data_IF_043307522275
#
_entry.id   IF_043307522275
#
_cell.length_a   1.000
_cell.length_b   1.000
_cell.length_c   1.000
_cell.angle_alpha   90.00
_cell.angle_beta   90.00
_cell.angle_gamma   90.00
#
_symmetry.space_group_name_H-M   'P 1'
#
loop_
_entity.id
_entity.type
_entity.pdbx_description
1 polymer ?
#
# COMPACT_ATOMS: atom_id res chain seq x y z
N UNK A 1 -1.85 33.65 9.53
CA UNK A 1 -0.37 33.48 9.13
C UNK A 1 -0.38 31.79 8.87
N UNK A 2 0.39 31.62 7.90
CA UNK A 2 0.43 29.95 7.30
C UNK A 2 2.09 29.59 8.37
N UNK A 3 1.88 28.88 9.24
CA UNK A 3 2.90 27.97 9.77
C UNK A 3 3.53 27.63 8.17
N UNK A 4 5.08 27.50 8.05
CA UNK A 4 5.66 26.98 7.77
C UNK A 4 5.23 25.86 6.62
N UNK A 5 4.43 25.88 5.28
CA UNK A 5 4.04 25.15 4.51
C UNK A 5 5.24 24.86 3.71
N UNK A 6 5.74 23.91 3.91
CA UNK A 6 6.65 22.87 3.01
C UNK A 6 5.90 22.90 1.44
N UNK A 7 6.90 23.83 0.57
CA UNK A 7 6.91 24.12 -1.05
C UNK A 7 6.12 22.13 -1.51
N UNK A 8 5.10 22.20 -2.50
CA UNK A 8 4.15 21.32 -2.63
C UNK A 8 5.79 20.87 -3.68
N UNK A 9 5.48 19.34 -4.47
CA UNK A 9 6.65 18.81 -5.32
C UNK A 9 5.61 18.92 -6.58
N UNK A 10 6.31 19.22 -7.22
CA UNK A 10 5.81 19.57 -8.63
C UNK A 10 4.82 18.59 -9.33
N UNK A 11 4.35 17.17 -9.40
CA UNK A 11 3.34 16.25 -9.15
C UNK A 11 2.33 16.89 -8.75
N UNK A 12 2.30 17.04 -7.21
CA UNK A 12 1.15 17.37 -5.82
C UNK A 12 0.79 19.07 -6.53
N UNK A 13 1.18 20.08 -6.94
CA UNK A 13 0.92 20.98 -7.51
C UNK A 13 -0.15 20.91 -8.62
N UNK A 14 0.79 20.32 -9.56
CA UNK A 14 -0.17 19.88 -11.16
C UNK A 14 -1.29 19.23 -10.60
N UNK A 15 -1.57 18.24 -9.86
CA UNK A 15 -2.35 17.49 -9.62
C UNK A 15 -3.59 18.26 -8.76
N UNK A 16 -3.47 19.53 -8.05
CA UNK A 16 -3.89 20.05 -7.74
C UNK A 16 -4.30 21.09 -8.28
N UNK A 17 -3.78 21.44 -9.33
CA UNK A 17 -4.08 22.45 -10.01
C UNK A 17 -5.69 22.22 -11.66
N UNK A 18 -5.25 20.57 -11.86
CA UNK A 18 -5.98 19.99 -12.49
C UNK A 18 -7.23 20.23 -11.80
N UNK A 19 -7.13 19.48 -10.51
CA UNK A 19 -8.84 19.76 -9.18
C UNK A 19 -9.25 20.62 -9.15
N UNK A 20 -8.64 21.75 -9.15
CA UNK A 20 -9.11 23.20 -8.69
C UNK A 20 -9.66 23.66 -10.35
N UNK A 21 -9.23 23.25 -11.78
CA UNK A 21 -9.44 23.51 -12.76
C UNK A 21 -11.01 22.79 -12.97
N UNK A 22 -10.75 21.60 -12.91
CA UNK A 22 -12.10 20.41 -13.18
C UNK A 22 -13.02 20.44 -12.54
N UNK A 23 -12.99 20.85 -10.87
CA UNK A 23 -13.59 20.71 -9.70
C UNK A 23 -14.81 19.15 -9.84
N UNK A 24 -14.19 18.10 -10.22
CA UNK A 24 -14.82 17.01 -10.41
C UNK A 24 -15.26 16.47 -8.64
N UNK A 25 -16.80 15.76 -8.93
CA UNK A 25 -16.64 15.31 -7.70
C UNK A 25 -16.01 14.11 -7.39
N UNK A 26 -15.51 12.82 -8.32
CA UNK A 26 -14.60 12.08 -8.01
C UNK A 26 -13.61 12.69 -8.50
N UNK A 27 -12.27 12.17 -8.11
CA UNK A 27 -10.91 12.22 -8.42
C UNK A 27 -10.11 11.27 -8.38
N UNK A 28 -9.83 10.50 -8.63
CA UNK A 28 -8.86 9.32 -8.51
C UNK A 28 -6.97 10.04 -9.17
N UNK A 29 -6.51 10.09 -7.76
CA UNK A 29 -4.95 10.56 -7.76
C UNK A 29 -4.22 8.86 -7.81
N UNK A 30 -3.35 8.88 -8.87
CA UNK A 30 -2.36 7.97 -9.22
C UNK A 30 -0.82 7.90 -8.74
N UNK A 31 -0.09 7.85 -7.55
CA UNK A 31 1.18 8.23 -7.27
C UNK A 31 1.93 7.21 -6.51
N UNK A 32 2.92 6.76 -7.43
CA UNK A 32 4.05 6.07 -6.34
C UNK A 32 3.91 6.13 -5.37
N UNK A 33 4.39 4.53 -4.68
CA UNK A 33 4.24 4.97 -3.35
C UNK A 33 5.26 5.88 -2.65
N UNK A 34 5.16 6.42 -1.35
CA UNK A 34 6.83 7.67 -0.78
C UNK A 34 6.20 8.85 -1.52
N UNK A 35 5.75 9.16 -2.37
CA UNK A 35 5.70 10.18 -3.30
C UNK A 35 4.83 11.19 -2.61
N UNK A 36 4.11 10.90 -1.71
CA UNK A 36 3.83 12.44 -0.43
C UNK A 36 2.06 12.26 -0.65
N UNK A 37 1.11 11.40 -1.13
CA UNK A 37 -0.30 11.11 -1.43
C UNK A 37 -0.94 12.32 -0.27
N UNK A 38 -0.05 12.08 0.82
CA UNK A 38 -1.11 12.54 1.90
C UNK A 38 -0.51 14.19 2.24
N UNK A 39 0.49 14.84 1.51
CA UNK A 39 0.56 15.86 1.94
C UNK A 39 -0.41 16.82 0.96
N UNK A 40 -0.26 15.93 -0.56
CA UNK A 40 -1.85 16.27 -1.74
C UNK A 40 -2.88 16.29 -1.20
N UNK A 41 -3.45 14.99 -0.33
CA UNK A 41 -4.79 15.23 -0.18
C UNK A 41 -4.94 16.37 0.66
N UNK A 42 -4.14 16.44 1.80
CA UNK A 42 -4.53 17.08 2.99
C UNK A 42 -4.72 18.38 2.44
N UNK A 43 -3.49 18.93 1.67
CA UNK A 43 -3.80 20.38 1.11
C UNK A 43 -5.61 20.68 -0.12
N UNK A 44 -5.62 19.67 -0.56
CA UNK A 44 -6.69 19.45 -1.55
C UNK A 44 -7.53 19.61 -0.25
N UNK A 45 -7.69 18.96 0.63
CA UNK A 45 -9.01 18.81 2.14
C UNK A 45 -8.87 20.62 2.54
N UNK A 46 -7.54 21.15 2.50
CA UNK A 46 -7.49 22.30 3.15
C UNK A 46 -8.31 23.46 2.03
N UNK A 47 -7.56 23.14 0.93
CA UNK A 47 -8.42 24.17 -0.04
C UNK A 47 -10.02 23.76 -0.06
N UNK A 48 -10.72 23.09 0.00
CA UNK A 48 -12.09 22.58 -0.30
C UNK A 48 -12.33 23.30 0.83
N UNK A 49 -11.99 22.92 2.32
CA UNK A 49 -12.52 23.57 3.30
C UNK A 49 -12.57 25.02 3.76
N UNK A 50 -11.93 25.42 2.93
CA UNK A 50 -11.74 27.16 3.35
C UNK A 50 -12.45 27.90 1.78
N UNK A 51 -12.68 27.05 0.72
CA UNK A 51 -13.95 27.48 -0.04
C UNK A 51 -15.34 27.16 0.22
N UNK A 52 -15.67 26.55 1.10
CA UNK A 52 -16.69 25.92 1.92
C UNK A 52 -17.30 25.36 0.95
N UNK A 53 -16.66 24.29 -0.36
CA UNK A 53 -17.10 23.47 -1.07
C UNK A 53 -17.34 22.24 0.03
N UNK A 54 -16.68 21.76 1.22
CA UNK A 54 -17.29 20.94 1.71
C UNK A 54 -16.69 22.08 3.38
N UNK A 55 -17.91 20.58 4.43
CA UNK A 55 -17.84 21.17 5.75
C UNK A 55 -17.22 20.60 6.70
N UNK A 56 -17.01 19.10 6.21
CA UNK A 56 -16.49 18.02 7.38
C UNK A 56 -15.31 17.19 6.26
N UNK A 57 -14.07 16.03 6.82
CA UNK A 57 -13.56 15.51 5.90
C UNK A 57 -14.07 13.83 6.62
N UNK A 58 -13.92 12.92 6.29
CA UNK A 58 -13.73 11.40 5.84
C UNK A 58 -11.95 10.91 5.42
N UNK A 59 -11.65 10.67 6.55
CA UNK A 59 -10.35 9.76 5.92
C UNK A 59 -10.72 8.03 6.00
N UNK A 60 -10.40 6.98 5.00
CA UNK A 60 -10.62 5.95 4.98
C UNK A 60 -9.34 5.88 4.57
N UNK A 61 -8.67 4.63 5.78
CA UNK A 61 -7.23 4.00 5.58
C UNK A 61 -7.10 2.68 5.51
N UNK A 62 -6.29 1.84 4.83
CA UNK A 62 -5.97 0.52 5.28
C UNK A 62 -6.14 -0.08 6.62
N UNK A 63 -5.55 0.81 7.41
CA UNK A 63 -5.21 0.12 8.58
C UNK A 63 -5.43 0.75 10.23
N UNK A 64 -5.72 0.31 11.55
CA UNK A 64 -5.92 1.02 12.65
C UNK A 64 -4.23 2.02 12.83
N UNK A 65 -3.28 1.99 12.24
CA UNK A 65 -2.06 2.19 12.54
C UNK A 65 -1.98 3.74 11.32
N UNK A 66 -2.65 3.32 10.26
CA UNK A 66 -2.19 4.36 8.78
C UNK A 66 -3.10 5.42 9.37
N UNK A 67 -5.04 5.14 9.87
CA UNK A 67 -5.91 6.22 10.15
C UNK A 67 -5.11 7.38 10.88
N UNK A 68 -4.34 6.33 12.26
CA UNK A 68 -3.68 7.31 13.21
C UNK A 68 -3.00 8.68 12.79
N UNK A 69 -1.68 8.19 11.34
CA UNK A 69 -0.47 8.63 11.02
C UNK A 69 -1.54 10.27 9.93
N UNK A 70 -2.69 9.41 9.43
CA UNK A 70 -3.18 10.60 8.60
C UNK A 70 -3.90 11.87 9.51
N UNK A 71 -4.41 11.21 11.16
CA UNK A 71 -5.07 12.39 11.34
C UNK A 71 -3.72 13.20 12.48
N UNK A 72 -2.62 12.72 12.84
CA UNK A 72 -1.68 13.39 13.10
C UNK A 72 -1.10 14.20 11.93
N UNK A 73 -1.03 13.93 11.04
CA UNK A 73 -0.57 14.75 9.83
C UNK A 73 -1.56 16.12 8.90
N UNK A 74 -2.93 15.57 9.39
CA UNK A 74 -3.99 16.77 9.43
C UNK A 74 -3.79 17.70 10.59
N UNK A 75 -3.86 17.30 11.99
CA UNK A 75 -3.24 18.45 12.78
C UNK A 75 -2.22 18.82 12.91
N UNK A 76 -1.19 18.64 12.18
CA UNK A 76 -0.23 19.41 11.62
C UNK A 76 -0.34 20.91 10.67
N UNK A 77 -1.39 20.32 9.82
CA UNK A 77 -1.94 21.78 9.40
C UNK A 77 -3.36 22.29 9.56
N UNK A 78 -3.89 22.14 10.96
CA UNK A 78 -5.43 22.67 11.36
C UNK A 78 -6.39 22.01 11.28
N UNK A 79 -6.24 20.59 10.24
CA UNK A 79 -7.20 20.19 10.48
C UNK A 79 -7.56 18.79 11.34
N UNK A 80 -8.19 18.72 12.45
CA UNK A 80 -8.67 17.99 13.80
C UNK A 80 -9.57 16.70 13.20
N UNK A 81 -8.81 15.68 12.75
CA UNK A 81 -9.39 13.89 12.44
C UNK A 81 -9.71 13.23 13.92
N UNK A 82 -10.67 12.87 14.23
CA UNK A 82 -11.04 11.70 15.34
C UNK A 82 -10.30 10.40 14.68
N UNK A 83 -9.45 9.80 15.28
CA UNK A 83 -9.02 8.44 14.57
C UNK A 83 -9.77 7.67 15.57
N UNK A 84 -10.30 7.62 16.53
CA UNK A 84 -10.88 6.97 17.75
C UNK A 84 -12.54 7.16 17.22
N UNK A 85 -13.21 7.31 17.12
CA UNK A 85 -14.28 7.50 16.14
C UNK A 85 -14.85 6.41 15.56
N UNK A 86 -15.86 5.94 16.75
CA UNK A 86 -16.34 5.12 16.83
C UNK A 86 -18.12 4.47 16.51
N UNK A 87 -18.60 5.64 16.66
CA UNK A 87 -20.34 6.14 16.82
C UNK A 87 -20.60 7.43 17.39
N UNK A 88 -21.77 7.90 16.89
CA UNK A 88 -22.39 9.00 17.62
C UNK A 88 -22.27 10.10 16.98
N UNK A 89 -22.79 11.29 17.37
CA UNK A 89 -22.16 12.50 17.15
C UNK A 89 -20.32 13.00 17.28
N UNK A 90 -19.94 13.31 16.24
CA UNK A 90 -18.59 14.18 16.83
C UNK A 90 -18.57 15.22 17.00
N UNK A 91 -17.28 14.95 17.92
CA UNK A 91 -16.76 16.29 19.39
C UNK A 91 -17.09 17.46 18.00
N UNK A 92 -17.03 18.81 18.37
CA UNK A 92 -17.01 20.05 18.03
C UNK A 92 -15.75 20.49 17.61
N UNK A 93 -14.91 19.86 18.31
CA UNK A 93 -13.12 20.02 18.13
C UNK A 93 -12.82 19.68 16.96
N UNK A 94 -13.62 18.57 16.09
CA UNK A 94 -12.96 17.96 14.92
C UNK A 94 -13.54 17.94 13.75
N UNK A 95 -12.95 18.54 12.76
CA UNK A 95 -13.45 19.05 11.61
C UNK A 95 -13.96 17.48 10.50
N UNK A 96 -13.34 16.20 11.63
CA UNK A 96 -13.75 14.72 10.42
C UNK A 96 -13.53 14.06 11.54
N UNK A 97 -13.29 12.91 10.52
CA UNK A 97 -12.82 11.01 11.54
C UNK A 97 -12.01 11.00 10.74
N UNK A 98 -10.96 9.91 10.85
CA UNK A 98 -9.99 9.04 10.46
C UNK A 98 -10.77 7.20 10.63
N UNK A 99 -11.02 6.70 9.53
CA UNK A 99 -11.48 5.40 10.12
C UNK A 99 -11.26 4.61 8.88
N UNK A 100 -11.16 2.73 9.27
CA UNK A 100 -10.75 1.48 8.28
C UNK A 100 -11.62 1.02 7.33
N UNK A 101 -11.68 0.69 6.46
CA UNK A 101 -12.22 -0.10 5.54
C UNK A 101 -12.66 -0.83 6.34
N UNK A 102 -12.53 -1.34 6.47
CA UNK A 102 -12.73 -2.50 8.02
C UNK A 102 -14.36 -1.70 8.78
N UNK A 103 -13.77 -0.98 9.16
CA UNK A 103 -14.48 0.34 9.97
C UNK A 103 -16.11 0.69 9.63
N UNK A 104 -15.39 0.99 8.08
CA UNK A 104 -16.40 1.60 7.32
C UNK A 104 -17.69 0.05 7.29
N UNK A 105 -16.89 -0.96 6.63
CA UNK A 105 -18.03 -2.52 6.76
C UNK A 105 -18.64 -2.75 7.43
N UNK A 106 -18.00 -2.42 8.83
CA UNK A 106 -19.08 -3.20 10.00
C UNK A 106 -20.44 -1.98 9.83
N UNK A 107 -20.47 -0.79 9.78
CA UNK A 107 -21.26 0.09 10.31
C UNK A 107 -21.53 1.50 9.18
N UNK A 108 -21.41 0.77 7.86
CA UNK A 108 -22.14 1.68 6.33
C UNK A 108 -23.06 2.54 6.82
N UNK A 109 -24.05 2.27 7.29
CA UNK A 109 -25.21 3.26 7.54
C UNK A 109 -24.66 4.50 8.28
N UNK A 110 -24.04 4.00 9.27
CA UNK A 110 -23.47 5.43 10.34
C UNK A 110 -22.43 6.16 9.44
N UNK A 111 -21.63 6.03 8.74
CA UNK A 111 -21.07 6.60 8.00
C UNK A 111 -21.88 7.55 6.83
N UNK A 112 -22.47 6.76 6.22
CA UNK A 112 -24.04 7.38 5.05
C UNK A 112 -24.23 8.17 5.75
N UNK A 113 -25.20 8.36 7.38
CA UNK A 113 -25.91 9.33 7.65
C UNK A 113 -25.37 10.65 7.70
N UNK A 114 -23.58 10.27 8.11
CA UNK A 114 -22.63 11.22 8.54
C UNK A 114 -22.71 12.41 7.07
N UNK A 115 -22.59 11.41 6.37
CA UNK A 115 -22.02 12.27 5.05
C UNK A 115 -23.29 13.07 4.07
N UNK A 116 -24.59 12.35 4.50
CA UNK A 116 -25.57 13.28 3.66
C UNK A 116 -26.07 14.32 5.16
N UNK A 117 -25.72 14.24 5.74
CA UNK A 117 -25.84 15.80 6.89
C UNK A 117 -24.86 16.70 6.94
N UNK A 118 -24.44 16.63 6.37
CA UNK A 118 -23.09 17.66 5.69
C UNK A 118 -22.38 17.46 4.86
N UNK A 119 -21.68 18.12 3.91
CA UNK A 119 -21.14 18.38 2.56
C UNK A 119 -19.82 17.50 2.84
N UNK A 120 -19.11 16.49 2.73
CA UNK A 120 -18.21 15.80 3.24
C UNK A 120 -17.39 15.93 1.74
N UNK A 121 -16.08 15.55 2.42
CA UNK A 121 -15.27 15.19 1.45
C UNK A 121 -14.36 13.74 2.08
N UNK A 122 -14.71 12.88 1.02
CA UNK A 122 -14.31 11.62 1.83
C UNK A 122 -12.56 11.32 0.71
N UNK A 123 -11.95 10.99 1.43
CA UNK A 123 -10.38 10.64 1.20
C UNK A 123 -10.41 8.85 1.18
N UNK A 124 -10.21 8.45 0.17
CA UNK A 124 -9.64 6.99 -0.16
C UNK A 124 -8.43 6.55 -0.04
N UNK A 125 -7.70 6.30 1.03
CA UNK A 125 -6.57 6.01 0.99
C UNK A 125 -6.47 4.57 0.29
N UNK A 126 -5.38 4.34 -0.59
CA UNK A 126 -4.99 3.12 -1.20
C UNK A 126 -6.38 2.53 -1.59
N UNK A 127 -7.13 2.85 -2.78
CA UNK A 127 -8.28 2.64 -2.74
C UNK A 127 -8.67 1.14 -2.88
N UNK A 128 -7.67 0.69 -3.95
CA UNK A 128 -7.81 -0.97 -4.24
C UNK A 128 -8.03 -1.92 -2.51
N UNK A 129 -7.68 -0.96 -1.66
CA UNK A 129 -8.23 -2.22 -0.17
C UNK A 129 -9.84 -2.24 -0.76
N UNK A 130 -10.32 -1.39 -1.11
CA UNK A 130 -12.02 -1.59 -1.17
C UNK A 130 -12.25 -2.70 -2.12
N UNK A 131 -11.25 -3.29 -2.62
CA UNK A 131 -11.66 -3.82 -3.76
C UNK A 131 -10.96 -5.64 -2.97
N UNK A 132 -10.81 -5.17 -2.22
CA UNK A 132 -9.95 -6.63 -1.25
C UNK A 132 -11.40 -7.46 -0.88
N UNK A 133 -12.30 -7.70 -0.58
CA UNK A 133 -13.10 -7.86 -0.09
C UNK A 133 -14.56 -7.18 -1.08
N UNK A 134 -15.36 -8.12 -1.70
CA UNK A 134 -16.61 -7.39 -2.03
C UNK A 134 -17.32 -6.99 -1.10
N UNK A 135 -17.21 -6.99 0.14
CA UNK A 135 -18.14 -6.65 1.28
C UNK A 135 -17.63 -4.60 1.87
N UNK A 136 -16.37 -4.82 1.61
CA UNK A 136 -15.83 -3.35 1.87
C UNK A 136 -15.88 -2.78 0.82
N UNK A 137 -15.89 -3.39 -0.63
CA UNK A 137 -16.71 -2.58 -1.74
C UNK A 137 -18.31 -2.11 -1.85
N UNK A 138 -18.64 -2.44 -1.57
CA UNK A 138 -20.11 -2.77 -1.22
C UNK A 138 -20.93 -1.57 0.11
N UNK A 139 -20.15 -1.37 1.05
CA UNK A 139 -20.32 -0.83 2.12
C UNK A 139 -19.63 0.59 1.81
N UNK A 140 -18.13 0.87 1.39
CA UNK A 140 -18.12 2.08 0.63
C UNK A 140 -18.66 2.43 0.29
N UNK A 141 -19.52 2.25 -1.01
CA UNK A 141 -20.34 2.65 -2.00
C UNK A 141 -21.43 3.14 -1.37
N UNK A 142 -22.12 2.25 -0.27
CA UNK A 142 -23.03 2.60 0.46
C UNK A 142 -22.99 3.37 1.42
N UNK A 143 -21.91 3.99 2.11
CA UNK A 143 -21.68 5.11 3.25
C UNK A 143 -21.11 6.30 2.22
N UNK A 144 -20.39 6.40 0.88
CA UNK A 144 -19.99 7.06 0.51
C UNK A 144 -20.48 7.67 -1.12
N UNK A 145 -21.22 6.89 -1.05
CA UNK A 145 -22.12 7.52 -2.50
C UNK A 145 -22.35 9.04 -2.11
N UNK A 146 -22.98 8.89 -1.15
CA UNK A 146 -23.45 10.82 -0.98
C UNK A 146 -22.74 11.63 -0.80
N UNK A 147 -21.13 11.53 -0.57
CA UNK A 147 -20.32 12.53 -0.83
C UNK A 147 -20.14 13.73 -1.89
N UNK A 148 -19.91 14.71 -1.21
CA UNK A 148 -20.35 16.14 -2.12
C UNK A 148 -18.74 16.00 -2.79
N UNK A 149 -17.89 15.67 -1.86
CA UNK A 149 -16.36 15.16 -3.05
C UNK A 149 -15.93 13.75 -2.60
N UNK A 150 -15.28 13.02 -3.61
CA UNK A 150 -14.23 11.56 -3.46
C UNK A 150 -13.29 11.93 -4.40
N UNK A 151 -11.99 11.90 -3.04
CA UNK A 151 -10.48 11.81 -3.63
C UNK A 151 -10.04 10.16 -3.27
N UNK A 152 -9.92 10.07 -4.45
CA UNK A 152 -8.79 8.18 -4.66
C UNK A 152 -7.82 8.53 -4.69
N UNK A 153 -7.03 7.71 -3.59
CA UNK A 153 -5.36 8.03 -3.77
C UNK A 153 -4.83 6.37 -3.77
N UNK A 154 -4.03 6.24 -4.88
CA UNK A 154 -3.31 4.76 -4.90
C UNK A 154 -2.05 4.65 -5.25
N UNK A 155 -1.22 3.94 -4.94
CA UNK A 155 0.08 3.54 -4.85
C UNK A 155 0.49 2.76 -6.65
N UNK A 156 -0.75 1.73 -6.48
CA UNK A 156 -0.79 0.64 -7.31
C UNK A 156 -1.99 0.52 -8.16
N UNK A 157 -2.13 1.27 -9.42
CA UNK A 157 -3.38 1.44 -9.47
C UNK A 157 -3.74 -0.20 -10.13
N UNK A 158 -3.14 -1.05 -10.41
CA UNK A 158 -3.54 -2.08 -10.99
C UNK A 158 -3.82 -3.77 -10.14
N UNK A 159 -5.23 -4.21 -10.60
CA UNK A 159 -5.33 -5.33 -10.05
C UNK A 159 -5.57 -6.34 -10.69
N UNK A 160 -5.65 -7.66 -10.65
CA UNK A 160 -5.54 -8.83 -12.08
C UNK A 160 -7.08 -8.93 -11.20
N UNK A 161 -7.63 -8.67 -10.62
CA UNK A 161 -9.09 -9.46 -10.68
C UNK A 161 -10.18 -8.23 -10.85
N UNK A 162 -11.44 -8.84 -11.26
CA UNK A 162 -12.20 -8.44 -12.00
C UNK A 162 -13.37 -7.59 -11.71
N UNK A 163 -13.29 -7.40 -10.35
CA UNK A 163 -14.47 -6.51 -9.18
C UNK A 163 -13.98 -5.26 -9.32
N UNK A 164 -14.79 -4.34 -10.17
CA UNK A 164 -14.59 -2.67 -9.72
C UNK A 164 -14.52 -2.55 -8.82
N UNK A 165 -13.78 -1.61 -8.19
CA UNK A 165 -13.57 -0.25 -7.57
C UNK A 165 -14.56 0.76 -7.14
N UNK A 166 -14.83 0.74 -6.32
CA UNK A 166 -15.86 1.78 -6.52
C UNK A 166 -15.56 3.36 -6.33
N UNK A 167 -16.07 4.18 -7.40
CA UNK A 167 -15.45 5.60 -7.39
C UNK A 167 -14.54 5.56 -8.52
N UNK A 168 -14.01 4.50 -8.98
CA UNK A 168 -13.20 4.55 -9.90
C UNK A 168 -13.84 4.04 -11.23
N UNK A 169 -13.30 4.94 -12.38
CA UNK A 169 -13.59 4.91 -13.57
C UNK A 169 -12.90 4.27 -14.18
N UNK A 170 -13.13 3.27 -15.36
CA UNK A 170 -12.81 2.06 -16.08
C UNK A 170 -12.93 2.55 -17.69
N UNK A 171 -12.17 2.28 -18.71
CA UNK A 171 -12.20 2.58 -20.02
C UNK A 171 -11.49 0.98 -20.49
N UNK A 172 -12.29 1.11 -21.49
CA UNK A 172 -11.70 -0.15 -22.26
C UNK A 172 -10.34 -0.24 -23.05
N UNK A 173 -9.22 -0.65 -22.97
CA UNK A 173 -8.22 -0.78 -23.40
C UNK A 173 -8.76 -1.13 -25.01
N UNK A 174 -7.12 -0.81 -26.10
CA UNK A 174 -7.48 -2.19 -27.37
C UNK A 174 -7.41 -3.28 -27.00
N UNK A 175 -7.05 -3.68 -25.90
CA UNK A 175 -6.62 -5.35 -26.13
C UNK A 175 -8.46 -6.03 -25.58
N UNK A 176 -9.63 -4.92 -25.21
CA UNK A 176 -10.41 -5.47 -24.88
C UNK A 176 -10.77 -5.66 -22.95
N UNK A 177 -9.56 -5.42 -22.55
CA UNK A 177 -9.03 -5.35 -21.12
C UNK A 177 -9.66 -4.16 -20.69
N UNK A 178 -10.59 -3.46 -19.74
CA UNK A 178 -11.09 -2.47 -18.65
C UNK A 178 -9.85 -2.22 -18.17
N UNK A 179 -9.10 -0.69 -17.86
CA UNK A 179 -8.23 -0.42 -16.95
C UNK A 179 -9.39 0.69 -16.36
N UNK A 180 -8.56 1.26 -15.33
CA UNK A 180 -8.66 2.61 -14.31
C UNK A 180 -8.21 3.21 -15.14
N UNK A 181 -9.16 4.45 -15.15
CA UNK A 181 -8.86 5.77 -15.92
C UNK A 181 -8.44 6.75 -14.44
N UNK A 182 -7.75 7.58 -14.45
CA UNK A 182 -7.54 8.53 -13.35
C UNK A 182 -6.81 9.66 -14.08
N UNK A 183 -7.15 10.13 -13.05
CA UNK A 183 -7.54 11.99 -13.36
C UNK A 183 -6.00 12.86 -13.36
N UNK A 184 -5.22 11.96 -12.93
CA UNK A 184 -3.92 12.26 -12.23
C UNK A 184 -2.78 11.29 -12.40
N UNK A 185 -1.82 11.16 -12.98
CA UNK A 185 -0.67 9.82 -12.52
C UNK A 185 0.48 10.12 -12.49
N UNK A 186 1.18 9.91 -11.52
CA UNK A 186 2.61 10.19 -11.26
C UNK A 186 2.93 8.96 -11.21
N UNK A 187 3.65 8.41 -12.32
CA UNK A 187 4.39 7.08 -12.04
C UNK A 187 5.32 6.67 -12.20
N UNK A 188 6.07 5.87 -11.95
CA UNK A 188 7.66 5.30 -11.33
C UNK A 188 8.40 6.08 -11.82
N UNK A 189 8.25 5.98 -13.63
CA UNK A 189 9.43 6.53 -13.97
C UNK A 189 9.52 7.89 -14.03
N UNK A 190 8.49 8.59 -13.78
CA UNK A 190 8.33 10.39 -13.69
C UNK A 190 9.24 10.55 -12.26
N UNK A 191 8.43 9.69 -10.94
CA UNK A 191 9.02 9.71 -9.59
C UNK A 191 10.52 9.35 -9.40
N UNK A 192 11.17 8.56 -10.69
CA UNK A 192 12.18 8.09 -10.89
C UNK A 192 13.05 9.12 -10.80
N UNK A 193 12.70 9.98 -12.64
CA UNK A 193 13.45 11.09 -13.02
C UNK A 193 13.63 12.73 -12.31
N UNK A 194 12.43 12.72 -10.98
CA UNK A 194 12.30 13.89 -10.23
C UNK A 194 12.80 13.37 -8.99
N UNK A 195 14.01 12.08 -8.76
CA UNK A 195 14.37 12.01 -7.47
C UNK A 195 13.62 11.32 -6.58
N UNK A 196 12.73 11.30 -6.69
CA UNK A 196 11.78 11.42 -5.23
C UNK A 196 11.57 10.13 -4.77
N UNK A 197 11.79 8.79 -5.63
CA UNK A 197 12.31 7.26 -5.40
C UNK A 197 13.28 6.19 -5.90
N UNK A 198 14.09 5.33 -5.01
CA UNK A 198 15.23 4.87 -5.27
C UNK A 198 14.85 4.03 -6.41
N UNK A 199 16.19 3.63 -7.25
CA UNK A 199 16.08 2.87 -8.82
C UNK A 199 16.03 1.65 -8.06
N UNK A 200 14.61 0.85 -8.74
CA UNK A 200 14.56 -0.89 -8.32
C UNK A 200 15.04 -1.58 -9.14
N UNK A 201 16.30 -1.82 -8.85
CA UNK A 201 16.85 -3.35 -9.77
C UNK A 201 16.30 -4.40 -9.10
N UNK A 202 16.24 -5.21 -10.55
CA UNK A 202 15.52 -6.83 -10.49
C UNK A 202 16.98 -7.88 -11.00
N UNK A 203 17.29 -8.39 -9.82
CA UNK A 203 18.70 -9.21 -10.20
C UNK A 203 17.64 -10.76 -10.74
N UNK A 204 18.11 -10.84 -11.65
CA UNK A 204 17.37 -12.47 -11.86
C UNK A 204 18.46 -13.73 -11.62
N UNK A 205 18.18 -14.06 -11.10
CA UNK A 205 18.27 -15.49 -10.36
C UNK A 205 18.48 -16.61 -10.88
N UNK A 206 18.99 -16.74 -11.99
CA UNK A 206 18.90 -17.84 -12.69
C UNK A 206 19.43 -19.39 -12.33
N UNK A 207 18.92 -20.00 -11.44
CA UNK A 207 18.95 -21.60 -11.64
C UNK A 207 18.72 -22.75 -12.05
N UNK A 208 19.98 -23.76 -12.00
CA UNK A 208 19.68 -25.23 -12.40
C UNK A 208 18.49 -25.99 -11.42
N UNK A 209 17.56 -26.47 -12.12
CA UNK A 209 17.02 -26.88 -11.13
C UNK A 209 16.51 -28.14 -11.05
N UNK A 210 16.72 -29.14 -10.17
CA UNK A 210 16.08 -30.44 -9.92
C UNK A 210 14.93 -31.39 -9.42
N UNK A 211 13.82 -31.38 -9.84
CA UNK A 211 12.86 -32.36 -8.87
C UNK A 211 11.76 -33.02 -9.60
N UNK A 212 11.52 -34.34 -8.69
CA UNK A 212 10.84 -35.45 -9.31
C UNK A 212 9.36 -35.07 -8.98
N UNK A 213 8.59 -35.52 -10.21
CA UNK A 213 7.10 -35.31 -10.36
C UNK A 213 6.62 -36.58 -9.65
N UNK A 214 5.03 -36.21 -9.48
CA UNK A 214 4.51 -37.77 -8.58
C UNK A 214 4.75 -38.93 -9.63
N UNK A 215 4.99 -38.56 -10.64
CA UNK A 215 4.76 -40.17 -11.84
C UNK A 215 6.46 -40.45 -11.26
N UNK A 216 7.22 -40.14 -10.48
CA UNK A 216 8.54 -40.26 -10.52
C UNK A 216 9.43 -39.87 -11.52
N UNK A 217 9.16 -38.90 -12.43
CA UNK A 217 10.38 -38.63 -13.81
C UNK A 217 11.13 -37.59 -12.78
N UNK A 218 12.57 -37.54 -12.82
CA UNK A 218 13.10 -36.56 -12.52
C UNK A 218 13.16 -35.37 -13.68
N UNK A 219 13.01 -34.16 -13.29
CA UNK A 219 12.50 -32.98 -14.26
C UNK A 219 14.12 -31.96 -13.90
N UNK A 220 14.33 -31.81 -15.08
CA UNK A 220 15.64 -30.69 -14.98
C UNK A 220 15.22 -29.53 -15.48
N UNK A 221 15.12 -28.32 -15.15
CA UNK A 221 14.51 -27.10 -15.77
C UNK A 221 16.01 -25.51 -15.00
N UNK A 222 15.55 -24.91 -16.38
CA UNK A 222 16.42 -23.38 -15.59
C UNK A 222 15.13 -22.58 -15.33
N UNK A 223 15.31 -21.86 -14.35
CA UNK A 223 14.29 -21.21 -13.60
C UNK A 223 14.09 -20.08 -14.65
N UNK A 224 13.31 -20.01 -15.23
CA UNK A 224 12.72 -18.16 -16.09
C UNK A 224 12.86 -18.76 -17.31
N UNK A 225 12.52 -20.40 -18.30
CA UNK A 225 12.63 -20.78 -19.24
C UNK A 225 11.10 -21.45 -19.39
N UNK A 226 10.59 -21.05 -20.85
CA UNK A 226 9.17 -21.16 -20.96
C UNK A 226 9.05 -22.00 -20.91
N UNK A 227 7.77 -22.63 -19.68
CA UNK A 227 7.24 -24.15 -19.19
C UNK A 227 6.00 -23.89 -19.02
N UNK A 228 5.20 -25.06 -19.07
CA UNK A 228 3.37 -24.94 -18.45
C UNK A 228 3.48 -24.39 -17.38
N UNK A 229 2.51 -23.85 -17.20
CA UNK A 229 1.78 -23.26 -15.96
C UNK A 229 1.87 -23.98 -14.37
N UNK A 230 1.77 -25.77 -14.49
CA UNK A 230 1.91 -26.60 -13.72
C UNK A 230 3.25 -27.15 -13.35
N UNK A 231 4.16 -26.93 -14.46
CA UNK A 231 5.39 -27.14 -14.33
C UNK A 231 6.36 -25.52 -13.39
N UNK A 232 6.19 -24.81 -13.97
CA UNK A 232 6.08 -23.74 -13.71
C UNK A 232 6.00 -23.49 -11.61
N UNK A 233 5.16 -24.16 -11.64
CA UNK A 233 4.32 -24.18 -10.26
C UNK A 233 4.92 -24.83 -9.44
N UNK A 234 5.62 -26.20 -9.66
CA UNK A 234 6.30 -27.73 -9.25
C UNK A 234 7.53 -26.60 -8.96
N UNK A 235 8.06 -25.87 -10.15
CA UNK A 235 9.88 -25.72 -9.87
C UNK A 235 9.58 -24.66 -8.58
N UNK A 236 8.78 -24.03 -9.14
CA UNK A 236 8.94 -22.78 -7.77
C UNK A 236 8.39 -23.01 -6.15
N UNK A 237 7.32 -24.34 -6.26
CA UNK A 237 7.28 -24.05 -5.10
C UNK A 237 9.06 -25.70 -4.29
N UNK A 238 9.43 -26.28 -5.08
CA UNK A 238 10.98 -26.97 -5.36
C UNK A 238 11.85 -25.81 -4.96
N UNK A 239 12.10 -25.06 -5.30
CA UNK A 239 13.09 -23.79 -5.53
C UNK A 239 13.10 -23.00 -4.11
N UNK A 240 11.77 -22.85 -3.64
CA UNK A 240 10.98 -22.03 -2.67
C UNK A 240 11.27 -23.00 -1.39
N UNK A 241 11.51 -24.49 -1.36
CA UNK A 241 11.68 -25.18 0.26
C UNK A 241 12.78 -24.63 0.85
N UNK A 242 12.61 -24.45 2.17
CA UNK A 242 13.38 -23.68 2.92
C UNK A 242 14.84 -25.55 3.28
N UNK A 243 14.13 -26.55 3.05
CA UNK A 243 14.74 -27.60 2.83
C UNK A 243 16.18 -27.88 1.70
N UNK A 244 15.55 -27.13 0.91
CA UNK A 244 16.85 -27.37 -0.24
C UNK A 244 17.87 -26.70 -0.46
N UNK A 245 18.88 -25.99 -1.05
CA UNK A 245 20.02 -26.10 -1.47
C UNK A 245 19.96 -24.49 -1.71
N UNK A 246 18.79 -23.95 -2.57
CA UNK A 246 18.72 -23.11 -3.78
C UNK A 246 18.18 -21.64 -2.21
N UNK A 247 17.25 -22.16 -1.76
CA UNK A 247 16.78 -20.69 -0.62
C UNK A 247 18.27 -20.64 0.42
N UNK A 248 19.02 -21.21 0.71
CA UNK A 248 20.11 -20.66 2.03
C UNK A 248 20.85 -19.97 0.62
N UNK A 249 21.55 -20.38 -0.38
CA UNK A 249 22.01 -20.40 -1.29
C UNK A 249 21.72 -18.75 -1.92
N UNK A 250 20.70 -18.31 -2.21
CA UNK A 250 20.06 -17.60 -2.52
C UNK A 250 19.84 -16.02 -0.79
N UNK A 251 19.51 -17.03 0.01
CA UNK A 251 19.70 -15.85 1.32
C UNK A 251 21.40 -15.35 1.55
N UNK A 252 22.37 -16.93 1.32
CA UNK A 252 23.82 -16.25 1.87
C UNK A 252 24.14 -15.01 0.72
N UNK A 253 23.72 -15.10 -0.79
CA UNK A 253 24.28 -14.03 -1.41
C UNK A 253 23.22 -12.78 -1.22
N UNK A 254 22.11 -12.55 -0.43
CA UNK A 254 21.57 -11.62 -0.56
C UNK A 254 22.20 -11.08 1.02
N UNK A 255 22.55 -11.84 2.02
CA UNK A 255 23.51 -11.34 2.95
C UNK A 255 24.48 -10.34 2.46
N UNK A 256 25.69 -10.93 1.48
CA UNK A 256 26.55 -10.37 1.03
C UNK A 256 26.13 -9.36 0.85
N UNK A 257 25.61 -9.49 -0.74
CA UNK A 257 25.38 -7.96 -0.92
C UNK A 257 24.55 -6.85 0.53
N UNK A 258 23.75 -7.34 1.31
CA UNK A 258 23.55 -6.24 2.00
C UNK A 258 24.48 -5.78 3.07
N UNK A 259 25.44 -6.79 2.87
CA UNK A 259 26.40 -6.06 3.59
C UNK A 259 27.48 -5.26 3.03
N UNK A 260 27.42 -5.18 1.81
CA UNK A 260 28.31 -4.39 0.83
C UNK A 260 27.29 -2.93 0.57
N UNK A 261 26.20 -3.29 0.69
CA UNK A 261 25.35 -2.01 0.62
C UNK A 261 25.60 -1.73 2.12
N UNK A 262 25.58 -1.84 3.03
CA UNK A 262 25.41 -1.38 4.93
C UNK A 262 26.89 -0.90 4.73
N UNK A 263 27.92 -0.58 4.09
CA UNK A 263 29.32 0.09 4.03
C UNK A 263 28.66 1.74 3.32
N UNK A 264 27.74 1.78 2.76
CA UNK A 264 27.62 3.18 2.15
C UNK A 264 26.19 3.65 3.02
N UNK A 265 25.21 2.59 3.66
CA UNK A 265 23.86 2.98 4.40
C UNK A 265 24.26 2.23 5.66
N UNK A 266 24.32 2.46 6.73
CA UNK A 266 24.71 1.45 7.82
C UNK A 266 23.58 0.40 7.99
N UNK A 267 21.84 1.87 8.19
CA UNK A 267 21.32 0.88 8.57
C UNK A 267 19.66 0.24 7.51
N UNK A 268 20.55 0.32 6.54
CA UNK A 268 19.98 -0.72 5.57
C UNK A 268 19.84 -2.17 5.76
N UNK A 269 18.09 -2.63 5.53
CA UNK A 269 17.48 -3.50 5.77
C UNK A 269 17.44 -4.80 4.60
N UNK A 270 17.19 -6.23 4.69
CA UNK A 270 16.58 -6.74 3.82
C UNK A 270 15.24 -7.90 4.49
N UNK A 271 14.42 -7.36 3.44
CA UNK A 271 12.80 -8.73 3.90
C UNK A 271 12.49 -9.93 2.86
N UNK A 272 12.64 -11.06 3.47
CA UNK A 272 12.19 -12.05 2.66
C UNK A 272 10.35 -12.30 3.34
N UNK A 273 9.93 -11.75 1.89
CA UNK A 273 8.38 -12.33 1.80
C UNK A 273 8.40 -14.11 1.51
N UNK A 274 7.86 -14.75 2.31
CA UNK A 274 7.09 -16.48 2.00
C UNK A 274 5.78 -16.04 1.80
N UNK A 275 5.64 -17.45 1.07
CA UNK A 275 4.59 -17.70 0.74
C UNK A 275 3.41 -17.82 1.85
N UNK A 276 3.82 -18.09 3.18
CA UNK A 276 3.08 -18.54 4.14
C UNK A 276 3.78 -18.38 5.61
N UNK A 277 3.37 -18.30 6.54
CA UNK A 277 3.95 -18.31 7.77
C UNK A 277 4.41 -19.52 7.86
N UNK A 278 4.56 -20.79 7.87
CA UNK A 278 5.58 -22.03 8.20
C UNK A 278 7.04 -21.92 7.56
N UNK A 279 6.98 -21.30 6.10
CA UNK A 279 7.97 -20.63 5.25
C UNK A 279 8.68 -19.56 5.92
N UNK A 280 7.95 -18.39 6.35
CA UNK A 280 8.30 -17.57 7.17
C UNK A 280 9.48 -17.72 8.44
N UNK A 281 8.61 -18.71 9.27
CA UNK A 281 9.36 -18.97 10.51
C UNK A 281 10.48 -19.90 10.10
N UNK A 282 10.22 -21.17 8.46
CA UNK A 282 11.82 -21.30 8.49
C UNK A 282 12.96 -20.78 7.88
N UNK A 283 12.39 -19.63 6.35
CA UNK A 283 13.72 -18.54 6.33
C UNK A 283 13.94 -18.03 7.29
N UNK A 284 13.42 -17.54 8.66
CA UNK A 284 13.72 -16.30 9.48
C UNK A 284 15.08 -17.67 10.05
N UNK A 285 15.21 -18.91 10.74
CA UNK A 285 15.40 -19.71 10.82
C UNK A 285 16.93 -20.27 10.35
N UNK A 286 16.77 -20.29 8.36
CA UNK A 286 17.91 -20.26 8.17
C UNK A 286 18.59 -18.77 7.88
N UNK A 287 17.98 -17.82 7.88
CA UNK A 287 19.11 -16.85 7.95
C UNK A 287 19.72 -16.40 9.41
N UNK A 288 19.21 -16.38 10.12
CA UNK A 288 20.16 -17.23 11.78
C UNK A 288 21.08 -18.07 11.49
N UNK A 289 20.70 -19.16 11.00
CA UNK A 289 22.16 -20.19 10.58
C UNK A 289 23.29 -19.39 9.83
N UNK A 290 22.72 -18.93 8.75
CA UNK A 290 23.63 -17.80 7.53
C UNK A 290 24.53 -17.25 8.50
N UNK A 291 23.80 -16.16 8.74
CA UNK A 291 24.24 -14.81 8.87
C UNK A 291 24.58 -14.40 10.93
N UNK A 292 24.27 -15.74 11.41
CA UNK A 292 24.33 -15.50 13.11
C UNK A 292 23.38 -14.63 13.59
N UNK A 293 22.78 -14.11 12.95
CA UNK A 293 21.45 -12.68 13.44
C UNK A 293 20.09 -13.27 13.15
N UNK A 294 19.49 -13.10 14.56
CA UNK A 294 17.89 -13.11 14.18
C UNK A 294 16.88 -12.31 13.37
N UNK A 295 16.77 -12.66 12.58
CA UNK A 295 15.45 -12.08 11.59
C UNK A 295 14.34 -11.49 12.81
N UNK A 296 13.46 -10.90 12.64
CA UNK A 296 12.73 -9.93 12.80
C UNK A 296 11.20 -10.27 12.03
N UNK A 297 10.71 -11.25 12.89
CA UNK A 297 9.77 -12.22 12.33
C UNK A 297 7.98 -11.41 12.44
N UNK A 298 7.59 -11.39 11.29
CA UNK A 298 6.01 -10.31 11.40
C UNK A 298 5.29 -11.05 10.39
N UNK A 299 4.36 -11.74 11.40
CA UNK A 299 3.04 -12.73 10.47
C UNK A 299 2.07 -11.98 10.97
N UNK A 300 1.40 -12.25 9.69
CA UNK A 300 -0.46 -11.90 9.39
C UNK A 300 -1.25 -11.52 10.87
N UNK A 301 -1.23 -12.37 11.37
CA UNK A 301 -1.93 -13.05 12.52
C UNK A 301 -1.38 -12.62 13.84
N UNK A 302 -0.18 -11.96 13.96
CA UNK A 302 0.58 -11.56 14.93
C UNK A 302 -0.24 -10.05 15.50
N UNK A 303 -1.21 -9.89 16.74
CA UNK A 303 -1.00 -8.51 17.11
C UNK A 303 -0.64 -7.83 17.33
N UNK A 304 0.82 -8.26 17.45
CA UNK A 304 2.12 -7.24 17.53
C UNK A 304 3.04 -6.82 16.01
N UNK A 305 2.44 -7.15 15.07
CA UNK A 305 3.09 -7.52 13.89
C UNK A 305 3.64 -5.59 13.20
N UNK A 306 1.85 -4.72 13.78
CA UNK A 306 2.46 -3.43 12.93
C UNK A 306 3.63 -2.94 14.18
N UNK A 307 3.68 -3.41 15.25
CA UNK A 307 4.76 -2.79 16.63
C UNK A 307 5.89 -3.19 16.18
N UNK A 308 6.03 -4.66 15.67
CA UNK A 308 7.45 -5.00 15.21
C UNK A 308 7.93 -4.31 14.12
N UNK A 309 7.26 -4.10 12.69
CA UNK A 309 7.26 -3.38 11.79
C UNK A 309 8.24 -1.86 12.41
N UNK A 310 7.27 -1.27 12.86
CA UNK A 310 7.65 -0.02 13.66
C UNK A 310 9.00 -0.11 14.43
N UNK A 311 9.26 -0.66 15.19
CA UNK A 311 10.46 -1.45 15.94
C UNK A 311 11.91 -1.40 15.04
N UNK A 312 11.24 -2.02 13.83
CA UNK A 312 12.99 -2.72 12.92
C UNK A 312 12.81 -1.80 12.07
N UNK A 313 11.89 -0.47 12.08
CA UNK A 313 12.22 0.57 11.31
C UNK A 313 13.50 1.50 12.03
N UNK A 314 13.06 1.68 13.03
CA UNK A 314 13.76 2.17 13.90
C UNK A 314 15.16 1.60 14.66
N UNK A 315 15.33 0.35 14.06
CA UNK A 315 16.66 -0.27 14.33
C UNK A 315 18.01 -1.09 13.42
N UNK A 316 18.87 -1.05 14.20
CA UNK A 316 20.17 -1.59 13.17
C UNK A 316 19.99 -2.73 12.69
N UNK A 317 18.87 -3.72 12.99
CA UNK A 317 18.42 -5.04 12.53
C UNK A 317 18.66 -5.08 11.01
N UNK A 318 19.15 -6.32 10.67
CA UNK A 318 19.64 -6.91 9.26
C UNK A 318 18.09 -7.20 8.58
N UNK A 319 17.42 -7.94 8.92
CA UNK A 319 16.52 -8.62 8.62
C UNK A 319 15.24 -8.99 9.23
N UNK A 320 14.30 -8.78 7.85
CA UNK A 320 12.86 -8.79 8.13
C UNK A 320 12.26 -10.25 7.58
N UNK A 321 12.02 -11.32 8.19
CA UNK A 321 10.98 -11.72 7.67
C UNK A 321 9.08 -12.30 7.75
N UNK A 322 8.70 -12.15 6.57
CA UNK A 322 7.61 -11.95 6.71
C UNK A 322 6.19 -13.13 5.88
#
# INVERSE_FOLDING_TARGET
>A
PWGTASKLRAWQQGALEKYIQDQPRDFLAVATPGAGKTTFALTLASWLLHHHVVQQVTVVAPTEHLKKQWAEAAARIGIKLDPEYSAGPLSKEYQGVAVTYAGVGVRPMLHRNRVEQRKTLVILDEIHHAGDSKSWGEACLEAFEPATRRLALTGTPFRSDTNPIPFVTYEEGNDGIRRSSADYTYGYGSALGDGVVRPVIFLSYSGNMRWRTKAGDEIAARLGEPMTKDAISQAWRTALDPRGEWMPSVLRAADQRLTEVRKGIPDAGALVIASDQDSARAYAKLIREITGTKATLVLSDDTGASNRIDEFSHSEDRWMAG
#
